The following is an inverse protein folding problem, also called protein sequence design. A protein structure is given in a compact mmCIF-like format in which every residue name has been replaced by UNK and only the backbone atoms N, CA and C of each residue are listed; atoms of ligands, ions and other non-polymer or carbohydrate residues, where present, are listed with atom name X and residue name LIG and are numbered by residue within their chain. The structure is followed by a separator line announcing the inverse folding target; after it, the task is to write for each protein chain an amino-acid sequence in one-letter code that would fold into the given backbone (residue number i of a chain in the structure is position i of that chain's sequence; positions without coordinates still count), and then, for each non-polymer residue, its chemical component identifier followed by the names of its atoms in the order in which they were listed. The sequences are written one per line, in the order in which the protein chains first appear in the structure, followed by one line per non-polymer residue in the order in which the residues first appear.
data_IF_015797074227
#
_entry.id   IF_015797074227
#
_cell.length_a   1.000
_cell.length_b   1.000
_cell.length_c   1.000
_cell.angle_alpha   90.00
_cell.angle_beta   90.00
_cell.angle_gamma   90.00
#
_symmetry.space_group_name_H-M   'P 1'
#
loop_
_entity.id
_entity.type
_entity.pdbx_description
1 polymer ?
#
# COMPACT_ATOMS: atom_id res chain seq x y z
N UNK A 1 35.93 23.22 13.25
CA UNK A 1 34.74 23.75 13.17
C UNK A 1 33.96 23.94 13.19
N UNK A 2 32.94 23.31 13.17
CA UNK A 2 31.80 24.37 13.45
C UNK A 2 30.95 24.13 12.28
N UNK A 3 29.68 24.10 11.87
CA UNK A 3 28.37 24.73 11.88
C UNK A 3 27.25 23.43 11.79
N UNK A 4 26.37 23.23 12.57
CA UNK A 4 24.89 23.01 12.43
C UNK A 4 24.23 24.35 12.23
N UNK A 5 23.26 24.08 11.86
CA UNK A 5 21.86 25.01 11.96
C UNK A 5 20.67 23.86 11.87
N UNK A 6 19.42 23.86 12.66
CA UNK A 6 18.61 24.72 13.01
C UNK A 6 17.04 24.16 12.98
N UNK A 7 16.92 23.93 13.69
CA UNK A 7 15.16 23.24 13.75
C UNK A 7 14.40 24.88 13.57
N UNK A 8 13.40 23.68 13.12
CA UNK A 8 11.99 24.73 13.18
C UNK A 8 10.83 24.40 13.81
N UNK A 9 10.76 25.07 15.15
CA UNK A 9 9.39 24.56 15.58
C UNK A 9 7.87 24.91 14.42
N UNK A 10 7.13 24.24 15.48
CA UNK A 10 5.42 24.44 14.90
C UNK A 10 5.01 24.93 16.44
N UNK A 11 4.25 26.19 16.55
CA UNK A 11 3.64 26.28 17.54
C UNK A 11 2.30 26.23 17.21
N UNK A 12 1.58 25.51 18.73
CA UNK A 12 -0.06 25.65 18.64
C UNK A 12 -0.95 26.72 18.78
N UNK A 13 -1.88 26.85 18.35
CA UNK A 13 -3.19 28.01 18.93
C UNK A 13 -4.31 27.32 18.95
N UNK A 14 -4.37 27.85 20.33
CA UNK A 14 -5.69 27.01 21.31
C UNK A 14 -6.40 28.56 20.82
N UNK A 15 -7.86 27.64 20.84
CA UNK A 15 -9.00 28.70 21.12
C UNK A 15 -10.13 28.22 21.13
N UNK A 16 -10.73 28.09 22.96
CA UNK A 16 -12.21 27.72 22.95
C UNK A 16 -12.69 28.88 23.08
N UNK A 17 -14.22 28.19 22.96
CA UNK A 17 -15.45 28.89 22.47
C UNK A 17 -16.73 28.29 22.63
N UNK A 18 -17.33 28.45 23.75
CA UNK A 18 -18.42 27.87 23.31
C UNK A 18 -19.54 28.57 23.63
N UNK A 19 -21.07 27.35 23.10
CA UNK A 19 -22.26 27.81 23.42
C UNK A 19 -23.08 28.54 22.09
N UNK A 20 -24.30 28.73 22.03
CA UNK A 20 -25.41 28.43 21.75
C UNK A 20 -26.19 27.69 21.74
N UNK A 21 -27.62 27.36 22.52
CA UNK A 21 -28.95 26.51 22.37
C UNK A 21 -29.67 27.53 21.23
N UNK A 22 -30.48 26.34 20.33
CA UNK A 22 -31.29 26.99 19.69
C UNK A 22 -32.19 25.96 19.29
N UNK A 23 -33.52 25.88 19.69
CA UNK A 23 -34.44 25.20 19.73
C UNK A 23 -35.22 25.64 17.94
N UNK A 24 -35.52 24.43 17.22
CA UNK A 24 -36.27 25.07 16.32
C UNK A 24 -36.65 23.65 15.05
N UNK A 25 -37.92 23.41 15.31
CA UNK A 25 -38.30 22.56 14.81
C UNK A 25 -38.02 21.60 13.25
N UNK A 26 -38.31 20.60 13.36
CA UNK A 26 -38.63 19.05 12.49
C UNK A 26 -39.18 19.53 11.38
N UNK A 27 -38.52 19.35 9.93
CA UNK A 27 -39.20 19.07 8.51
C UNK A 27 -38.56 17.51 8.62
N UNK A 28 -39.39 16.72 8.88
CA UNK A 28 -39.57 15.35 8.20
C UNK A 28 -40.22 15.32 6.33
N UNK A 29 -38.72 14.78 6.24
CA UNK A 29 -39.11 13.89 4.98
C UNK A 29 -38.96 12.62 4.98
N UNK A 30 -39.32 12.32 4.02
CA UNK A 30 -40.10 10.65 4.09
C UNK A 30 -38.86 9.68 3.50
N UNK A 31 -37.77 8.92 4.18
CA UNK A 31 -36.79 8.29 3.24
C UNK A 31 -37.64 6.65 3.13
N UNK A 32 -38.46 6.41 2.38
CA UNK A 32 -38.48 5.25 1.89
C UNK A 32 -38.26 5.54 0.46
N UNK A 33 -36.63 4.96 -0.21
CA UNK A 33 -36.65 4.01 -1.55
C UNK A 33 -34.71 4.16 -1.81
N UNK A 34 -34.22 4.15 -0.66
CA UNK A 34 -32.36 3.99 -0.24
C UNK A 34 -32.12 2.40 -0.34
N UNK A 35 -32.84 1.70 -0.48
CA UNK A 35 -32.69 0.04 0.28
C UNK A 35 -32.11 -0.67 -0.66
N UNK A 36 -32.50 -0.45 -1.98
CA UNK A 36 -32.96 -1.33 -3.13
C UNK A 36 -31.46 -1.39 -3.73
N UNK A 37 -30.69 -0.09 -3.86
CA UNK A 37 -29.73 -0.07 -4.61
C UNK A 37 -28.56 -0.62 -4.42
N UNK A 38 -28.32 -0.59 -2.95
CA UNK A 38 -26.97 -1.28 -1.99
C UNK A 38 -27.32 -2.56 -2.41
N UNK A 39 -28.26 -3.35 -2.27
CA UNK A 39 -28.31 -5.03 -2.24
C UNK A 39 -27.99 -5.34 -3.96
N UNK A 40 -28.64 -4.56 -4.92
CA UNK A 40 -28.67 -4.83 -6.25
C UNK A 40 -26.83 -4.66 -6.68
N UNK A 41 -25.88 -3.81 -5.79
CA UNK A 41 -24.59 -3.78 -6.28
C UNK A 41 -23.81 -4.54 -5.93
N UNK A 42 -24.13 -5.26 -4.18
CA UNK A 42 -23.51 -6.51 -3.57
C UNK A 42 -23.54 -7.61 -4.49
N UNK A 43 -25.23 -7.89 -4.93
CA UNK A 43 -25.48 -8.71 -5.91
C UNK A 43 -24.52 -9.08 -7.31
N UNK A 44 -24.47 -7.64 -7.87
CA UNK A 44 -24.03 -7.48 -9.28
C UNK A 44 -22.64 -8.34 -8.92
N UNK A 45 -22.04 -8.37 -7.98
CA UNK A 45 -20.37 -8.42 -7.66
C UNK A 45 -20.06 -10.60 -7.25
N UNK A 46 -21.34 -11.38 -7.08
CA UNK A 46 -21.29 -12.12 -7.00
C UNK A 46 -21.15 -13.17 -8.23
N UNK A 47 -21.59 -12.79 -9.04
CA UNK A 47 -21.79 -13.85 -10.34
C UNK A 47 -20.87 -13.23 -11.74
N UNK A 48 -19.71 -12.63 -11.47
CA UNK A 48 -18.76 -12.45 -12.60
C UNK A 48 -17.56 -13.35 -12.74
N UNK A 49 -17.62 -14.45 -13.75
CA UNK A 49 -16.86 -14.88 -14.35
C UNK A 49 -15.30 -14.50 -14.25
N UNK A 50 -14.31 -15.17 -13.65
CA UNK A 50 -13.39 -14.27 -13.22
C UNK A 50 -12.69 -13.99 -14.95
N UNK A 51 -13.08 -12.90 -15.04
CA UNK A 51 -12.38 -12.54 -16.49
C UNK A 51 -10.99 -12.48 -15.95
N UNK A 52 -9.60 -12.69 -17.20
CA UNK A 52 -8.70 -12.54 -17.47
C UNK A 52 -8.22 -11.15 -16.55
N UNK A 53 -7.09 -11.45 -15.88
CA UNK A 53 -6.92 -10.07 -15.27
C UNK A 53 -6.08 -9.51 -16.14
N UNK A 54 -6.14 -8.52 -15.78
CA UNK A 54 -5.20 -7.76 -17.20
C UNK A 54 -4.30 -7.49 -17.55
N UNK A 55 -3.14 -7.71 -18.75
CA UNK A 55 -1.76 -7.72 -18.40
C UNK A 55 -1.43 -5.86 -19.33
N UNK A 56 -0.20 -6.20 -18.29
CA UNK A 56 0.75 -4.81 -19.02
C UNK A 56 1.88 -5.03 -19.93
N UNK A 57 2.39 -4.93 -20.72
CA UNK A 57 3.82 -5.11 -21.74
C UNK A 57 4.72 -4.28 -20.51
N UNK A 58 4.66 -3.20 -20.08
CA UNK A 58 5.29 -1.83 -19.55
C UNK A 58 4.97 -0.69 -18.43
N UNK A 59 4.34 -2.11 -17.30
CA UNK A 59 3.44 -1.43 -16.15
C UNK A 59 4.21 -0.33 -14.93
N UNK A 60 3.94 0.78 -14.80
CA UNK A 60 4.62 1.60 -14.21
C UNK A 60 5.18 2.32 -12.90
N UNK A 61 4.97 -0.21 -12.57
CA UNK A 61 5.28 -0.60 -11.40
C UNK A 61 6.94 -0.89 -11.23
N UNK A 62 6.90 -0.17 -9.83
CA UNK A 62 8.58 -0.10 -9.46
C UNK A 62 8.30 -0.94 -8.20
N UNK A 63 7.06 -1.10 -7.57
CA UNK A 63 7.61 -2.03 -6.17
C UNK A 63 6.33 -3.15 -6.33
N UNK A 64 6.59 -4.49 -5.59
CA UNK A 64 5.15 -5.29 -4.81
C UNK A 64 5.82 -5.77 -3.96
N UNK A 65 5.05 -5.77 -2.86
CA UNK A 65 5.52 -6.27 -1.81
C UNK A 65 3.97 -7.02 -1.03
N UNK A 66 4.37 -8.20 -0.28
CA UNK A 66 3.71 -9.26 0.27
C UNK A 66 4.19 -9.57 1.54
N UNK A 67 3.10 -9.58 2.52
CA UNK A 67 3.13 -9.05 3.99
C UNK A 67 2.65 -9.45 5.14
N UNK A 68 3.23 -10.38 5.99
CA UNK A 68 2.51 -10.94 6.91
C UNK A 68 2.62 -9.83 8.20
N UNK A 69 1.93 -9.30 8.92
CA UNK A 69 1.99 -8.53 10.24
C UNK A 69 1.30 -9.93 11.55
N UNK A 70 1.85 -9.99 12.02
CA UNK A 70 1.74 -11.40 13.39
C UNK A 70 1.59 -10.45 14.88
N UNK A 71 1.29 -11.52 15.50
CA UNK A 71 1.48 -10.97 16.87
C UNK A 71 3.09 -11.00 17.92
N UNK A 72 3.57 -9.58 18.22
CA UNK A 72 4.94 -9.42 18.43
C UNK A 72 5.30 -10.58 19.38
N UNK A 73 6.55 -10.84 18.62
CA UNK A 73 6.86 -12.11 19.30
C UNK A 73 8.49 -11.54 20.21
N UNK A 74 8.37 -11.11 21.56
CA UNK A 74 8.94 -10.93 22.43
C UNK A 74 10.54 -11.73 22.53
N UNK A 75 10.45 -12.55 22.71
CA UNK A 75 11.31 -14.04 22.47
C UNK A 75 12.61 -13.50 21.04
N UNK A 76 11.67 -12.84 19.76
CA UNK A 76 12.93 -12.97 18.75
C UNK A 76 13.59 -11.52 19.24
N UNK A 77 14.74 -11.77 19.36
CA UNK A 77 15.74 -10.87 19.95
C UNK A 77 17.19 -10.81 18.90
N UNK A 78 17.85 -9.73 18.39
CA UNK A 78 19.04 -9.52 17.64
C UNK A 78 19.51 -10.40 17.32
N UNK A 79 20.10 -11.44 18.73
CA UNK A 79 21.15 -12.78 18.21
C UNK A 79 20.77 -13.47 17.19
N UNK A 80 19.00 -13.36 17.39
CA UNK A 80 18.51 -14.13 15.77
C UNK A 80 18.41 -13.48 14.46
N UNK A 81 18.45 -12.85 14.50
CA UNK A 81 18.72 -12.05 13.26
C UNK A 81 19.32 -12.12 12.36
N UNK A 82 20.72 -13.01 13.40
CA UNK A 82 21.88 -13.23 12.58
C UNK A 82 21.43 -14.83 12.16
N UNK A 83 21.45 -15.42 13.37
CA UNK A 83 20.64 -17.13 12.66
C UNK A 83 19.50 -17.09 11.75
N UNK A 84 18.54 -16.12 11.97
CA UNK A 84 18.26 -16.36 10.82
C UNK A 84 18.65 -16.04 9.65
N UNK A 85 19.13 -14.98 9.29
CA UNK A 85 19.80 -14.66 8.23
C UNK A 85 20.48 -15.57 7.38
N UNK A 86 21.28 -16.91 7.99
CA UNK A 86 22.00 -17.50 7.80
C UNK A 86 21.02 -18.68 6.97
N UNK A 87 19.63 -18.65 7.15
CA UNK A 87 18.59 -19.59 6.27
C UNK A 87 18.70 -18.64 4.70
N UNK A 88 19.12 -17.36 4.67
CA UNK A 88 18.23 -16.60 3.37
C UNK A 88 19.77 -15.98 2.54
N UNK A 89 20.94 -16.24 3.16
CA UNK A 89 22.12 -15.37 3.18
C UNK A 89 22.70 -16.46 1.68
N UNK A 90 21.87 -17.37 0.90
CA UNK A 90 22.74 -17.93 -0.64
C UNK A 90 21.64 -16.76 -1.29
N UNK A 91 20.85 -16.51 -0.86
CA UNK A 91 19.77 -15.88 -2.08
C UNK A 91 20.04 -13.96 -1.93
N UNK A 92 20.17 -13.87 -0.57
CA UNK A 92 19.84 -12.78 0.30
C UNK A 92 21.38 -12.19 0.91
N UNK A 93 22.23 -11.88 0.05
CA UNK A 93 23.56 -12.31 1.29
C UNK A 93 23.69 -10.41 1.67
N UNK A 94 23.44 -9.57 1.17
CA UNK A 94 23.18 -7.96 1.87
C UNK A 94 22.45 -8.11 3.00
N UNK A 95 22.70 -7.45 4.09
CA UNK A 95 21.82 -7.22 5.19
C UNK A 95 21.98 -5.80 5.72
N UNK A 96 20.74 -5.00 5.70
CA UNK A 96 20.97 -3.56 6.24
C UNK A 96 19.78 -3.57 7.00
N UNK A 97 19.81 -2.52 7.96
CA UNK A 97 18.85 -2.17 9.00
C UNK A 97 18.15 -1.23 9.26
N UNK A 98 17.27 -0.80 8.88
CA UNK A 98 16.59 0.11 9.38
C UNK A 98 15.45 0.44 10.34
N UNK A 99 15.07 2.05 10.72
CA UNK A 99 13.69 2.15 11.52
C UNK A 99 12.59 1.07 11.73
N UNK A 100 12.37 1.15 12.68
CA UNK A 100 10.95 -0.28 12.82
C UNK A 100 9.67 0.24 12.13
N UNK A 101 8.89 -0.37 11.22
CA UNK A 101 7.10 -0.24 10.94
C UNK A 101 6.42 -0.03 11.60
N UNK A 102 6.18 1.62 11.81
CA UNK A 102 4.70 0.57 13.24
C UNK A 102 3.62 0.44 12.33
N UNK A 103 2.84 -0.13 12.72
CA UNK A 103 1.33 -0.27 12.09
C UNK A 103 0.36 0.75 12.94
N UNK A 104 -0.03 1.49 12.17
CA UNK A 104 -1.07 2.59 12.31
C UNK A 104 -2.40 1.93 12.45
N UNK A 105 -2.80 1.52 13.25
CA UNK A 105 -4.38 0.63 13.79
C UNK A 105 -5.28 1.53 13.07
N UNK A 106 -6.21 1.25 12.25
CA UNK A 106 -7.15 2.70 12.15
C UNK A 106 -8.01 3.44 13.34
N UNK A 107 -7.97 1.72 14.22
CA UNK A 107 -8.96 1.85 15.50
C UNK A 107 -8.46 2.53 16.62
N UNK A 108 -7.04 2.87 16.71
CA UNK A 108 -6.71 3.44 17.48
C UNK A 108 -6.59 5.47 17.04
N UNK A 109 -7.50 5.71 18.19
CA UNK A 109 -7.59 7.16 18.17
C UNK A 109 -6.71 7.76 19.03
N UNK A 110 -5.75 7.01 20.41
CA UNK A 110 -4.89 7.24 20.63
C UNK A 110 -3.19 6.66 20.26
N UNK A 111 -2.39 7.71 19.67
CA UNK A 111 -1.22 7.27 19.61
C UNK A 111 -0.74 6.36 20.38
N UNK A 112 -0.74 5.64 20.79
CA UNK A 112 0.59 4.36 21.39
C UNK A 112 1.43 4.33 20.29
N UNK A 113 2.55 5.45 20.35
CA UNK A 113 3.95 5.75 20.34
C UNK A 113 4.59 4.02 21.02
N UNK A 114 4.35 3.24 20.98
CA UNK A 114 5.61 1.93 21.43
C UNK A 114 6.08 2.02 20.48
N UNK A 115 7.18 2.82 20.51
CA UNK A 115 8.68 2.90 19.54
C UNK A 115 8.79 1.53 19.49
N UNK A 116 8.89 0.65 18.86
CA UNK A 116 9.26 -0.67 18.80
C UNK A 116 11.28 -0.48 19.14
N UNK A 117 11.41 -0.55 19.95
CA UNK A 117 13.33 -0.38 19.92
C UNK A 117 14.26 -1.81 19.01
N UNK A 118 13.27 -2.47 18.75
CA UNK A 118 13.76 -3.85 17.73
C UNK A 118 14.12 -3.14 16.51
N UNK A 119 14.93 -2.75 15.59
CA UNK A 119 14.83 -2.77 14.26
C UNK A 119 13.88 -3.50 13.05
N UNK A 120 14.21 -2.88 11.93
CA UNK A 120 13.50 -3.77 10.81
C UNK A 120 15.02 -4.11 10.31
N UNK A 121 15.27 -5.20 9.82
CA UNK A 121 16.60 -5.92 9.08
C UNK A 121 15.93 -5.96 7.68
N UNK A 122 16.81 -5.71 6.64
CA UNK A 122 16.49 -6.26 5.40
C UNK A 122 17.55 -7.24 5.31
N UNK A 123 16.97 -8.19 4.69
CA UNK A 123 18.03 -8.78 3.23
C UNK A 123 18.10 -9.00 2.18
N UNK A 124 18.72 -8.73 1.55
CA UNK A 124 18.68 -7.91 0.05
C UNK A 124 19.31 -9.33 -0.71
N UNK A 125 18.77 -9.22 -1.82
CA UNK A 125 19.08 -10.04 -3.01
C UNK A 125 20.72 -9.27 -3.87
N UNK A 126 21.43 -10.20 -4.10
CA UNK A 126 23.00 -9.44 -5.01
C UNK A 126 22.53 -8.31 -6.31
N UNK A 127 21.43 -8.71 -6.86
CA UNK A 127 20.98 -7.66 -7.71
C UNK A 127 20.26 -6.57 -6.90
N UNK A 128 19.66 -6.37 -5.83
CA UNK A 128 19.14 -5.44 -5.46
C UNK A 128 17.33 -5.88 -5.38
N UNK A 129 16.99 -6.26 -6.30
CA UNK A 129 15.30 -6.41 -6.88
C UNK A 129 14.62 -6.85 -5.61
N UNK A 130 15.11 -7.86 -5.00
CA UNK A 130 14.56 -8.70 -4.06
C UNK A 130 15.15 -8.32 -2.45
N UNK A 131 13.88 -8.12 -1.78
CA UNK A 131 14.29 -8.08 -0.28
C UNK A 131 13.15 -8.78 0.54
N UNK A 132 13.88 -9.62 2.04
CA UNK A 132 13.00 -10.04 2.66
C UNK A 132 13.44 -9.08 4.19
N UNK A 133 12.02 -8.62 4.37
CA UNK A 133 11.81 -7.55 5.81
C UNK A 133 11.95 -8.70 6.95
N UNK A 134 12.10 -8.07 8.02
CA UNK A 134 11.76 -9.01 9.44
C UNK A 134 11.85 -8.18 10.40
N UNK A 135 11.08 -7.73 11.36
CA UNK A 135 10.91 -7.31 12.77
C UNK A 135 10.18 -8.14 13.42
N UNK A 136 9.67 -8.08 14.72
CA UNK A 136 9.13 -8.79 15.83
C UNK A 136 7.98 -9.16 15.43
N UNK A 137 7.31 -8.52 14.36
CA UNK A 137 5.64 -8.57 14.34
C UNK A 137 6.02 -8.09 12.88
N UNK A 138 6.45 -8.46 12.10
CA UNK A 138 6.24 -8.24 10.31
C UNK A 138 7.57 -8.92 9.80
N UNK A 139 6.90 -9.70 8.47
CA UNK A 139 7.71 -9.87 7.59
C UNK A 139 6.91 -9.88 6.39
N UNK A 140 7.52 -9.44 5.39
CA UNK A 140 7.27 -8.75 4.43
C UNK A 140 8.82 -9.59 3.20
N UNK A 141 8.45 -9.84 2.05
CA UNK A 141 9.09 -9.94 0.69
C UNK A 141 8.97 -8.77 -0.09
N UNK A 142 9.82 -8.24 -0.87
CA UNK A 142 9.43 -7.32 -1.88
C UNK A 142 10.23 -7.92 -3.00
N UNK A 143 9.57 -7.56 -4.39
CA UNK A 143 10.36 -6.77 -5.59
C UNK A 143 10.05 -5.15 -5.71
N UNK A 144 11.29 -5.02 -6.14
CA UNK A 144 11.72 -3.48 -6.59
C UNK A 144 12.17 -3.42 -8.26
N UNK A 145 11.87 -2.48 -8.72
CA UNK A 145 13.21 -1.94 -9.72
C UNK A 145 13.88 -1.47 -9.29
N UNK A 146 15.34 -1.70 -9.69
CA UNK A 146 16.60 -1.00 -9.42
C UNK A 146 16.71 -0.06 -10.08
N UNK A 147 16.91 -0.64 -11.83
CA UNK A 147 17.27 0.23 -12.85
C UNK A 147 15.79 0.09 -14.05
N UNK A 148 15.67 1.26 -14.73
CA UNK A 148 15.09 0.75 -15.97
C UNK A 148 14.90 -0.02 -16.42
N UNK A 149 16.02 -0.72 -16.71
CA UNK A 149 16.29 -2.05 -17.26
C UNK A 149 15.68 -3.50 -17.03
N UNK A 150 15.46 -3.42 -15.19
CA UNK A 150 14.54 -4.43 -14.40
C UNK A 150 12.95 -4.58 -14.68
N UNK A 151 12.76 -5.66 -15.47
CA UNK A 151 11.53 -5.93 -15.57
C UNK A 151 10.76 -6.61 -14.49
N UNK A 152 9.91 -6.18 -14.09
CA UNK A 152 8.68 -6.93 -13.42
C UNK A 152 8.84 -8.10 -13.62
N UNK A 153 8.66 -9.25 -12.45
CA UNK A 153 8.90 -10.39 -12.66
C UNK A 153 6.98 -11.37 -12.77
N UNK A 154 6.07 -10.65 -12.56
CA UNK A 154 4.90 -11.12 -12.16
C UNK A 154 4.79 -11.22 -11.03
N UNK A 155 3.36 -10.85 -10.58
CA UNK A 155 2.51 -11.30 -9.32
C UNK A 155 2.97 -12.43 -8.32
N UNK A 156 3.20 -13.78 -9.08
CA UNK A 156 2.98 -14.93 -8.70
C UNK A 156 4.10 -15.35 -8.80
N UNK A 157 5.56 -14.62 -9.15
CA UNK A 157 7.15 -15.05 -8.53
C UNK A 157 7.18 -14.17 -7.42
N UNK A 158 6.48 -13.06 -7.54
CA UNK A 158 6.84 -12.08 -5.79
C UNK A 158 6.05 -12.71 -4.60
N UNK A 159 4.72 -13.40 -5.30
CA UNK A 159 4.18 -14.08 -4.15
C UNK A 159 4.77 -15.44 -3.63
N UNK A 160 5.50 -16.27 -4.83
CA UNK A 160 6.10 -17.27 -4.21
C UNK A 160 7.09 -17.18 -3.62
N UNK A 161 8.22 -16.03 -3.48
CA UNK A 161 9.25 -15.89 -3.29
C UNK A 161 8.52 -15.30 -1.56
N UNK A 162 7.30 -14.67 -1.17
CA UNK A 162 7.25 -14.58 0.22
C UNK A 162 7.21 -15.54 0.68
N UNK A 163 5.76 -16.78 0.45
CA UNK A 163 5.91 -18.29 0.84
C UNK A 163 6.58 -19.18 1.02
N UNK A 164 8.10 -18.91 0.66
CA UNK A 164 9.40 -19.22 0.65
C UNK A 164 10.01 -18.69 1.59
N UNK A 165 9.93 -17.36 1.45
CA UNK A 165 10.30 -16.59 3.15
C UNK A 165 9.81 -16.80 4.36
N UNK A 166 8.28 -16.73 4.05
CA UNK A 166 7.21 -17.42 5.32
C UNK A 166 7.60 -18.61 5.70
N UNK A 167 7.61 -19.94 4.91
CA UNK A 167 8.08 -20.92 5.67
C UNK A 167 8.97 -21.28 6.54
N UNK A 168 10.40 -20.64 5.54
CA UNK A 168 11.71 -20.37 6.62
C UNK A 168 11.63 -19.71 7.60
N UNK A 169 10.86 -18.89 7.76
CA UNK A 169 10.58 -18.10 9.01
C UNK A 169 9.91 -18.78 10.01
N UNK A 170 8.92 -19.51 9.54
CA UNK A 170 8.42 -20.24 10.39
C UNK A 170 8.88 -21.42 11.28
N UNK A 171 9.49 -22.16 10.10
CA UNK A 171 10.38 -23.39 10.67
C UNK A 171 11.35 -22.87 11.89
N UNK A 172 11.78 -21.59 11.11
CA UNK A 172 13.14 -21.02 11.89
C UNK A 172 12.58 -20.86 13.35
N UNK A 173 11.27 -20.22 13.79
CA UNK A 173 11.04 -19.95 14.77
C UNK A 173 10.48 -21.20 15.59
N UNK A 174 9.91 -21.93 15.32
CA UNK A 174 9.70 -23.42 16.02
C UNK A 174 10.57 -24.46 16.09
N UNK A 175 12.31 -24.08 15.25
CA UNK A 175 13.10 -24.93 15.80
C UNK A 175 13.86 -23.95 16.59
N UNK A 176 13.76 -23.27 16.94
CA UNK A 176 14.56 -22.04 18.41
C UNK A 176 13.43 -21.82 19.23
N UNK A 177 11.86 -22.53 19.10
CA UNK A 177 10.84 -22.65 20.29
C UNK A 177 10.81 -21.24 20.41
N UNK A 178 11.09 -20.20 19.56
CA UNK A 178 10.70 -18.92 20.24
C UNK A 178 8.64 -18.68 20.03
N UNK A 179 8.03 -19.46 19.93
CA UNK A 179 6.65 -19.73 19.78
C UNK A 179 5.63 -19.81 18.73
N UNK A 180 4.51 -18.66 18.40
CA UNK A 180 4.09 -19.42 17.15
C UNK A 180 3.59 -17.95 16.12
N UNK A 181 3.63 -18.09 15.05
CA UNK A 181 3.35 -16.94 13.93
C UNK A 181 1.90 -17.01 13.90
N UNK A 182 1.47 -16.26 15.06
CA UNK A 182 0.01 -16.13 14.58
C UNK A 182 -0.05 -14.77 14.00
N UNK A 183 -0.78 -15.02 13.00
CA UNK A 183 -0.96 -13.80 11.94
C UNK A 183 -2.26 -13.12 12.37
N UNK A 184 -2.32 -11.22 11.85
CA UNK A 184 -2.43 -10.65 12.44
C UNK A 184 -3.36 -9.43 11.36
N UNK A 185 -2.67 -9.86 10.16
CA UNK A 185 -3.08 -9.11 9.31
C UNK A 185 -2.15 -9.11 7.68
N UNK A 186 -2.84 -9.34 6.53
CA UNK A 186 -1.62 -9.64 5.72
C UNK A 186 -2.40 -8.48 4.67
N UNK A 187 -0.67 -8.21 4.06
CA UNK A 187 -0.56 -7.25 3.25
C UNK A 187 -0.02 -7.34 1.89
N UNK A 188 -0.76 -6.80 0.62
CA UNK A 188 -0.29 -6.75 -0.48
C UNK A 188 0.23 -4.84 -1.13
N UNK A 189 0.84 -4.67 -1.55
CA UNK A 189 0.73 -3.44 -2.00
C UNK A 189 1.60 -3.52 -3.18
N UNK A 190 1.42 -2.41 -4.56
CA UNK A 190 1.59 -1.85 -5.39
C UNK A 190 1.99 -0.53 -5.57
N UNK A 191 3.39 -0.32 -5.92
CA UNK A 191 3.51 1.32 -5.63
C UNK A 191 4.29 1.39 -7.22
N UNK A 192 3.18 2.35 -7.88
CA UNK A 192 4.08 2.72 -9.02
C UNK A 192 4.31 3.95 -9.62
N UNK A 193 5.36 4.16 -9.68
CA UNK A 193 6.00 5.36 -10.26
C UNK A 193 5.31 5.87 -11.51
N UNK A 194 4.54 6.71 -12.45
CA UNK A 194 4.07 7.72 -14.09
C UNK A 194 5.40 8.98 -13.85
N UNK A 195 6.31 9.34 -14.28
CA UNK A 195 6.90 10.33 -14.88
C UNK A 195 6.11 11.43 -15.46
N UNK A 196 6.30 12.79 -15.30
CA UNK A 196 6.23 13.75 -15.86
C UNK A 196 6.36 13.71 -17.47
N UNK A 197 5.58 13.71 -18.67
CA UNK A 197 6.06 13.36 -19.69
C UNK A 197 5.02 11.80 -20.55
N UNK A 198 4.85 10.62 -19.20
CA UNK A 198 3.99 9.76 -19.62
C UNK A 198 2.24 10.12 -18.98
N UNK A 199 1.79 10.86 -20.55
CA UNK A 199 0.66 11.07 -20.51
C UNK A 199 -0.36 12.12 -19.53
N UNK A 200 0.79 13.04 -18.76
CA UNK A 200 0.34 14.20 -18.23
C UNK A 200 1.86 14.86 -18.33
N UNK A 201 1.85 16.42 -18.59
CA UNK A 201 2.66 17.31 -18.07
C UNK A 201 2.53 18.17 -17.27
N UNK A 202 1.91 18.39 -16.20
CA UNK A 202 1.63 18.83 -15.30
C UNK A 202 0.45 18.72 -13.89
N UNK A 203 0.87 18.85 -12.69
CA UNK A 203 -0.35 18.74 -11.45
C UNK A 203 -1.32 19.67 -12.22
N UNK A 204 -1.65 20.01 -13.29
CA UNK A 204 -2.80 20.78 -13.68
C UNK A 204 -3.41 19.92 -14.78
N UNK A 205 -2.68 18.48 -15.30
CA UNK A 205 -3.00 18.05 -15.96
C UNK A 205 -3.63 16.69 -16.00
N UNK A 206 -3.08 16.30 -14.34
CA UNK A 206 -3.36 15.15 -13.58
C UNK A 206 -4.72 14.20 -14.25
N UNK A 207 -5.62 15.30 -14.44
CA UNK A 207 -6.70 14.57 -14.89
C UNK A 207 -6.69 13.21 -16.27
N UNK A 208 -5.50 13.50 -16.66
CA UNK A 208 -5.42 12.78 -18.27
C UNK A 208 -4.70 11.58 -17.59
N UNK A 209 -4.01 11.44 -16.68
CA UNK A 209 -3.85 10.17 -15.91
C UNK A 209 -4.59 9.76 -15.19
N UNK A 210 -5.39 10.45 -14.31
CA UNK A 210 -6.33 10.14 -13.26
C UNK A 210 -7.37 10.80 -13.43
N UNK A 211 -8.73 10.27 -14.40
CA UNK A 211 -9.87 10.91 -14.49
C UNK A 211 -10.79 11.57 -13.62
N UNK A 212 -10.50 10.78 -12.10
CA UNK A 212 -11.48 11.59 -10.66
C UNK A 212 -10.63 12.80 -10.58
N UNK A 213 -9.21 13.26 -11.07
CA UNK A 213 -8.40 14.26 -10.33
C UNK A 213 -8.43 15.29 -11.38
N UNK A 214 -9.44 15.40 -12.86
CA UNK A 214 -9.82 16.56 -13.41
C UNK A 214 -10.23 17.92 -13.00
N UNK A 215 -9.41 18.39 -13.12
CA UNK A 215 -9.67 19.80 -12.67
C UNK A 215 -10.53 20.81 -13.70
N UNK A 216 -11.94 21.56 -12.93
CA UNK A 216 -12.48 22.66 -13.88
C UNK A 216 -11.41 23.67 -14.62
N UNK A 217 -11.08 23.53 -15.70
CA UNK A 217 -10.33 24.42 -16.29
C UNK A 217 -11.90 25.62 -17.16
N UNK A 218 -12.44 26.67 -16.70
CA UNK A 218 -13.13 27.74 -16.88
C UNK A 218 -12.18 28.55 -17.17
N UNK A 219 -12.55 29.49 -17.62
CA UNK A 219 -11.95 31.32 -17.78
C UNK A 219 -11.88 31.66 -16.54
N UNK A 220 -12.94 31.52 -15.26
CA UNK A 220 -13.24 32.23 -14.31
C UNK A 220 -12.97 31.41 -12.92
N UNK A 221 -11.85 30.55 -13.48
CA UNK A 221 -11.03 29.62 -11.95
C UNK A 221 -9.76 30.56 -11.68
N UNK A 222 -10.18 31.08 -10.35
CA UNK A 222 -9.28 32.26 -9.78
C UNK A 222 -7.88 31.10 -9.23
N UNK A 223 -7.88 29.87 -8.95
CA UNK A 223 -7.08 29.37 -8.03
C UNK A 223 -5.85 28.61 -9.31
N UNK A 224 -4.95 28.78 -9.38
CA UNK A 224 -3.72 28.32 -10.36
C UNK A 224 -3.41 26.64 -10.42
N UNK A 225 -3.07 26.17 -11.15
CA UNK A 225 -3.08 24.70 -11.26
C UNK A 225 -1.98 24.67 -9.63
N UNK A 226 -2.11 23.24 -9.25
CA UNK A 226 -1.85 22.55 -7.82
C UNK A 226 -0.24 22.78 -7.94
N UNK A 227 0.58 23.21 -6.81
CA UNK A 227 1.95 22.50 -7.04
C UNK A 227 2.56 21.42 -6.05
N UNK A 228 1.12 20.87 -5.52
CA UNK A 228 1.47 19.65 -4.93
C UNK A 228 0.07 18.84 -4.66
N UNK A 229 0.74 17.54 -5.04
CA UNK A 229 -0.98 16.42 -4.49
C UNK A 229 -0.38 15.42 -3.60
N UNK A 230 -1.90 15.82 -2.77
CA UNK A 230 -1.44 14.17 -1.20
C UNK A 230 -3.20 13.94 -1.46
N UNK A 231 -3.65 12.86 -1.88
CA UNK A 231 -4.79 12.62 -1.90
C UNK A 231 -4.94 10.95 -1.08
N UNK A 232 -6.02 10.20 -0.36
CA UNK A 232 -5.90 8.89 -0.11
C UNK A 232 -7.59 9.00 0.20
N UNK A 233 -7.38 7.76 -0.07
CA UNK A 233 -9.11 7.25 -0.04
C UNK A 233 -8.65 5.54 0.18
N UNK A 234 -10.51 5.23 0.85
CA UNK A 234 -10.21 3.50 1.28
C UNK A 234 -11.41 3.46 0.82
N UNK A 235 -11.49 1.68 0.29
CA UNK A 235 -12.68 1.27 0.11
C UNK A 235 -12.74 -0.23 0.55
N UNK A 236 -13.94 -0.54 1.40
CA UNK A 236 -14.11 -1.84 1.70
C UNK A 236 -13.96 -2.81 0.69
N UNK A 237 -13.29 -4.20 1.00
CA UNK A 237 -13.33 -5.13 0.62
C UNK A 237 -14.61 -6.29 0.70
N UNK A 238 -15.18 -6.67 0.26
CA UNK A 238 -16.35 -7.91 0.23
C UNK A 238 -16.13 -8.76 0.89
N UNK A 239 -17.55 -8.88 2.13
CA UNK A 239 -17.47 -10.00 3.50
C UNK A 239 -16.45 -9.85 4.41
N UNK A 240 -15.76 -8.15 4.85
CA UNK A 240 -15.01 -7.83 5.64
C UNK A 240 -13.64 -8.64 5.73
N UNK A 241 -13.30 -9.15 4.52
CA UNK A 241 -12.17 -9.12 4.09
C UNK A 241 -10.46 -8.48 3.90
N UNK A 242 -10.91 -7.34 4.01
CA UNK A 242 -10.16 -6.36 4.46
C UNK A 242 -10.40 -4.92 3.75
N UNK A 243 -9.25 -4.01 3.93
CA UNK A 243 -9.29 -2.33 2.94
C UNK A 243 -8.81 -2.50 2.12
N UNK A 244 -8.78 -1.75 0.76
CA UNK A 244 -8.50 -1.34 -0.31
C UNK A 244 -7.71 0.32 0.19
N UNK A 245 -6.41 0.83 0.11
CA UNK A 245 -6.53 1.71 0.42
C UNK A 245 -5.66 2.26 -0.68
N UNK A 246 -5.86 3.34 -1.80
CA UNK A 246 -5.02 3.92 -2.50
C UNK A 246 -4.45 5.20 -2.23
N UNK A 247 -3.61 6.00 -2.46
CA UNK A 247 -2.44 6.98 -1.94
C UNK A 247 -1.80 7.67 -3.47
N UNK A 248 -2.21 8.85 -3.67
CA UNK A 248 -1.67 9.08 -4.71
C UNK A 248 -0.85 10.80 -4.36
N UNK A 249 0.32 10.94 -4.76
CA UNK A 249 1.24 11.86 -4.21
C UNK A 249 2.39 12.50 -5.87
N UNK A 250 2.57 14.07 -5.67
CA UNK A 250 3.61 13.88 -6.01
C UNK A 250 5.00 13.86 -5.81
N UNK A 251 5.80 13.42 -6.15
CA UNK A 251 6.92 13.14 -5.87
C UNK A 251 8.08 12.95 -6.65
N UNK A 252 9.63 13.25 -6.35
CA UNK A 252 10.84 13.78 -7.17
C UNK A 252 11.83 12.17 -7.33
N UNK A 253 11.74 11.84 -8.08
CA UNK A 253 13.16 10.79 -8.29
C UNK A 253 14.16 10.90 -8.10
N UNK A 254 14.90 10.45 -6.96
CA UNK A 254 16.26 11.24 -6.41
C UNK A 254 17.50 11.45 -7.65
N UNK A 255 17.49 9.62 -8.41
CA UNK A 255 18.65 9.75 -9.45
C UNK A 255 18.71 10.71 -10.28
N UNK A 256 17.83 11.17 -11.05
CA UNK A 256 17.55 12.06 -12.17
C UNK A 256 16.70 13.27 -12.02
N UNK A 257 16.21 13.55 -10.55
CA UNK A 257 15.33 14.35 -10.32
C UNK A 257 14.09 14.72 -11.31
N UNK A 258 13.60 13.57 -11.58
CA UNK A 258 12.37 13.69 -12.65
C UNK A 258 11.31 13.36 -11.83
N UNK A 259 10.36 14.71 -11.81
CA UNK A 259 9.16 14.56 -11.30
C UNK A 259 7.89 13.65 -11.91
N UNK A 260 7.51 13.06 -10.80
CA UNK A 260 6.50 11.84 -11.44
C UNK A 260 5.34 11.75 -10.28
N UNK A 261 4.24 11.30 -10.29
CA UNK A 261 3.22 10.69 -9.44
C UNK A 261 3.09 9.64 -9.18
N UNK A 262 3.35 9.31 -7.48
CA UNK A 262 2.95 7.59 -7.22
C UNK A 262 2.03 7.32 -6.69
N UNK A 263 1.67 6.36 -7.13
CA UNK A 263 0.26 5.57 -6.82
C UNK A 263 0.68 4.41 -6.16
N UNK A 264 0.17 4.45 -5.01
CA UNK A 264 0.31 3.62 -4.05
C UNK A 264 -1.07 2.66 -3.45
N UNK A 265 -1.12 1.60 -4.03
CA UNK A 265 -2.23 0.44 -3.74
C UNK A 265 -2.10 -0.26 -2.76
N UNK A 266 -2.84 -0.11 -1.60
CA UNK A 266 -2.59 -1.36 -0.38
C UNK A 266 -3.45 -1.72 -0.37
N UNK A 267 -3.94 -3.33 -0.20
CA UNK A 267 -5.14 -4.08 0.39
C UNK A 267 -4.34 -4.48 1.45
N UNK A 268 -4.92 -4.34 2.36
CA UNK A 268 -4.88 -5.28 4.25
C UNK A 268 -5.92 -5.77 4.72
N UNK A 269 -5.95 -6.99 5.24
CA UNK A 269 -6.79 -7.58 5.70
C UNK A 269 -6.95 -8.91 6.13
N UNK A 270 -7.51 -9.86 6.44
CA UNK A 270 -7.33 -11.29 6.90
C UNK A 270 -8.87 -12.28 5.74
N UNK A 271 -8.27 -13.80 5.95
CA UNK A 271 -9.42 -14.17 5.18
C UNK A 271 -10.64 -14.82 6.27
N UNK A 272 -11.34 -13.99 5.82
CA UNK A 272 -12.71 -14.22 7.39
C UNK A 272 -14.40 -14.78 6.59
N UNK A 273 -13.97 -15.38 5.46
CA UNK A 273 -15.44 -15.28 4.58
C UNK A 273 -15.22 -17.05 4.36
N UNK A 274 -15.88 -17.35 3.94
CA UNK A 274 -16.85 -19.45 3.26
C UNK A 274 -15.56 -18.65 1.72
N UNK A 275 -15.68 -17.77 1.08
CA UNK A 275 -15.17 -18.17 -0.33
C UNK A 275 -13.60 -17.27 0.00
N UNK A 276 -13.12 -17.10 0.98
CA UNK A 276 -12.04 -16.50 1.21
C UNK A 276 -11.01 -16.88 2.64
N UNK A 277 -11.43 -18.50 2.73
CA UNK A 277 -10.88 -19.31 3.81
C UNK A 277 -9.44 -19.39 4.02
N UNK A 278 -8.42 -19.36 2.87
CA UNK A 278 -7.00 -19.53 3.37
C UNK A 278 -5.95 -18.31 3.07
N UNK A 279 -4.67 -17.58 3.43
CA UNK A 279 -3.62 -17.14 3.35
C UNK A 279 -3.81 -16.68 1.31
N UNK A 280 -4.29 -18.10 0.39
CA UNK A 280 -3.93 -17.60 -0.44
C UNK A 280 -4.97 -17.23 -1.52
N UNK A 281 -6.33 -17.69 -0.97
CA UNK A 281 -7.60 -16.97 -1.42
C UNK A 281 -7.41 -15.56 -1.68
N UNK A 282 -6.79 -14.96 0.01
CA UNK A 282 -6.92 -13.73 0.17
C UNK A 282 -5.89 -13.19 -0.35
N UNK A 283 -4.61 -13.52 -0.76
CA UNK A 283 -4.00 -12.71 -1.81
C UNK A 283 -4.31 -12.72 -3.08
N UNK A 284 -4.91 -13.77 -3.69
CA UNK A 284 -5.54 -13.59 -4.62
C UNK A 284 -6.64 -12.41 -5.12
N UNK A 285 -7.47 -12.42 -4.06
CA UNK A 285 -8.18 -11.71 -3.95
C UNK A 285 -7.96 -10.08 -3.71
N UNK A 286 -6.61 -9.99 -2.91
CA UNK A 286 -6.39 -8.84 -2.77
C UNK A 286 -5.28 -8.47 -4.14
N UNK A 287 -4.82 -9.25 -4.90
CA UNK A 287 -4.10 -9.17 -6.44
C UNK A 287 -5.52 -8.58 -7.23
N UNK A 288 -6.51 -9.26 -7.46
CA UNK A 288 -7.50 -8.71 -8.64
C UNK A 288 -8.22 -7.23 -8.30
N UNK A 289 -8.48 -7.03 -6.73
CA UNK A 289 -8.73 -5.98 -6.47
C UNK A 289 -7.67 -4.74 -6.56
N UNK A 290 -6.19 -5.13 -6.41
CA UNK A 290 -5.22 -4.00 -6.83
C UNK A 290 -5.29 -3.26 -8.14
N UNK A 291 -5.15 -5.07 -8.80
CA UNK A 291 -4.86 -4.79 -10.42
C UNK A 291 -6.58 -4.07 -10.89
N UNK A 292 -7.45 -4.36 -10.82
CA UNK A 292 -8.78 -3.49 -11.34
C UNK A 292 -8.82 -2.59 -10.54
N UNK A 293 -8.65 -2.10 -9.50
CA UNK A 293 -8.46 -0.61 -9.02
C UNK A 293 -7.45 0.32 -9.92
N UNK A 294 -6.79 -0.04 -9.91
CA UNK A 294 -5.37 0.72 -11.13
C UNK A 294 -5.68 0.87 -12.31
N UNK A 295 -6.93 0.13 -12.97
CA UNK A 295 -7.87 0.05 -14.15
C UNK A 295 -8.65 0.99 -14.11
N UNK A 296 -9.36 0.85 -12.88
CA UNK A 296 -10.92 2.05 -12.85
C UNK A 296 -10.00 3.49 -12.36
N UNK A 297 -8.56 3.45 -11.64
CA UNK A 297 -8.42 4.83 -11.51
C UNK A 297 -7.61 5.33 -12.81
N UNK A 298 -7.01 4.88 -13.15
CA UNK A 298 -6.15 5.54 -14.12
C UNK A 298 -6.82 5.79 -16.03
N UNK A 299 -6.30 6.84 -16.59
CA UNK A 299 -7.13 6.86 -18.16
C UNK A 299 -6.91 5.71 -19.11
N UNK A 300 -8.08 5.22 -19.77
CA UNK A 300 -7.56 4.25 -20.62
C UNK A 300 -6.50 4.59 -22.02
N UNK A 301 -6.45 6.12 -21.81
CA UNK A 301 -5.83 6.36 -23.20
C UNK A 301 -4.34 5.81 -22.77
N UNK A 302 -4.13 6.04 -21.40
CA UNK A 302 -2.50 6.16 -20.51
C UNK A 302 -2.50 4.56 -20.73
N UNK A 303 -3.20 3.74 -19.93
CA UNK A 303 -2.84 2.51 -19.84
C UNK A 303 -2.75 1.86 -21.53
N UNK A 304 -3.19 2.03 -22.94
CA UNK A 304 -2.99 1.55 -24.25
C UNK A 304 -1.82 2.56 -24.77
N UNK A 305 -1.56 3.73 -24.16
CA UNK A 305 -0.24 3.97 -25.42
C UNK A 305 1.22 3.73 -24.74
N UNK A 306 0.92 4.30 -22.84
CA UNK A 306 2.01 4.38 -22.56
C UNK A 306 2.59 3.04 -21.89
N UNK A 307 1.84 2.06 -21.45
CA UNK A 307 1.84 0.97 -20.76
C UNK A 307 1.17 -0.32 -21.53
N UNK A 308 0.77 -0.20 -22.75
CA UNK A 308 0.72 -1.54 -23.61
C UNK A 308 -0.18 -2.41 -23.05
N UNK A 309 -1.24 -2.25 -22.65
CA UNK A 309 -2.44 -2.70 -21.90
C UNK A 309 -2.71 -3.97 -23.37
N UNK A 310 -3.11 -5.65 -22.53
CA UNK A 310 -2.90 -6.47 -23.31
C UNK A 310 -4.83 -6.85 -23.52
#
# INVERSE_FOLDING_TARGET
MLGIPGGLTCFPSSGVGALHTGTGAGIIFPWEDGLDLRLHQAARLGSRSMSAIVDFECPPLNEVICGLHFRRMDRFTAPYVGLLWQKFQTHYPKCEVHPPLTLVSEQDTELQLEMSSFPRVWFVSEDSTRLVQVQQDLLIHNWRQVESSTSYPRYKIVKDGFDDALSKFEAFVADHGLGAVEARQYELSYVNFVPQGDGYESLGELGRLLPDFAWRRNTSRFLPDPSNVNYQTVFDLPNNNGKLRVSIQDALRRSDEKKLTRILIVVRGMHQSQDVSTPDDWFELAHEWIVRAFLDLTSEEVQVKHWRKK
#
